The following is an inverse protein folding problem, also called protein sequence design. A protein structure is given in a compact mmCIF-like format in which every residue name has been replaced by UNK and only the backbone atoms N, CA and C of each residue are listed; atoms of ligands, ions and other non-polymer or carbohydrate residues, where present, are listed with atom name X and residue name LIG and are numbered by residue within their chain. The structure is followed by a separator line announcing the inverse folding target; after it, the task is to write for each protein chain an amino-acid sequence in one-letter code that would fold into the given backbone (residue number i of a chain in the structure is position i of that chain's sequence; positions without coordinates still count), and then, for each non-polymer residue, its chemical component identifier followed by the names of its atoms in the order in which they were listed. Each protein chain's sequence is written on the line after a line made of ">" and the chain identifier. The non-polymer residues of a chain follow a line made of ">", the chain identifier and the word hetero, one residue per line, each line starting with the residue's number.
data_IF_789271495152
#
_entry.id   IF_789271495152
#
_cell.length_a   1.000
_cell.length_b   1.000
_cell.length_c   1.000
_cell.angle_alpha   90.00
_cell.angle_beta   90.00
_cell.angle_gamma   90.00
#
_symmetry.space_group_name_H-M   'P 1'
#
loop_
_entity.id
_entity.type
_entity.pdbx_description
1 polymer ?
#
# COMPACT_ATOMS: atom_id res chain seq x y z
N UNK A 1 4.63 -1.67 42.98
CA UNK A 1 5.07 -1.03 41.71
C UNK A 1 5.64 -2.19 41.39
N UNK A 2 4.65 -3.03 40.75
CA UNK A 2 5.10 -4.76 39.93
C UNK A 2 4.39 -4.63 38.97
N UNK A 3 2.99 -4.74 38.86
CA UNK A 3 1.68 -5.60 38.00
C UNK A 3 1.65 -4.03 36.81
N UNK A 4 1.38 -3.21 37.39
CA UNK A 4 1.70 -2.07 35.73
C UNK A 4 3.27 -2.29 35.01
N UNK A 5 4.09 -2.26 35.35
CA UNK A 5 5.55 -2.39 34.43
C UNK A 5 5.22 -3.72 33.71
N UNK A 6 4.43 -4.92 33.90
CA UNK A 6 4.22 -6.34 33.45
C UNK A 6 3.53 -6.18 32.71
N UNK A 7 2.23 -5.17 32.74
CA UNK A 7 0.99 -4.86 31.79
C UNK A 7 1.91 -3.93 30.70
N UNK A 8 2.20 -2.76 30.80
CA UNK A 8 3.07 -2.55 30.18
C UNK A 8 3.90 -2.82 29.36
N UNK A 9 4.79 -3.45 29.90
CA UNK A 9 5.54 -4.23 28.81
C UNK A 9 5.21 -5.24 27.89
N UNK A 10 4.01 -6.36 27.98
CA UNK A 10 3.56 -7.03 27.67
C UNK A 10 2.73 -6.18 26.13
N UNK A 11 1.91 -5.18 26.86
CA UNK A 11 1.53 -4.15 25.67
C UNK A 11 2.35 -3.97 24.87
N UNK A 12 3.28 -3.22 25.12
CA UNK A 12 4.46 -2.99 24.36
C UNK A 12 5.01 -3.98 23.28
N UNK A 13 5.00 -5.17 23.82
CA UNK A 13 5.80 -6.03 23.27
C UNK A 13 4.96 -6.51 22.45
N UNK A 14 3.38 -6.59 22.36
CA UNK A 14 2.50 -6.87 21.84
C UNK A 14 2.76 -6.21 20.21
N UNK A 15 2.12 -4.57 20.73
CA UNK A 15 2.48 -3.25 19.80
C UNK A 15 3.80 -3.84 18.81
N UNK A 16 5.22 -4.10 19.34
CA UNK A 16 6.51 -4.34 18.74
C UNK A 16 6.12 -5.30 17.57
N UNK A 17 5.21 -6.33 18.11
CA UNK A 17 5.59 -7.89 16.91
C UNK A 17 4.35 -7.48 16.17
N UNK A 18 3.25 -6.42 16.18
CA UNK A 18 2.30 -6.18 15.36
C UNK A 18 2.72 -5.44 14.24
N UNK A 19 3.92 -3.99 14.39
CA UNK A 19 4.16 -3.51 13.58
C UNK A 19 5.48 -3.81 13.36
N UNK A 20 6.22 -4.94 13.41
CA UNK A 20 7.23 -5.71 13.32
C UNK A 20 6.96 -6.52 12.25
N UNK A 21 6.22 -7.12 12.12
CA UNK A 21 5.45 -7.67 11.57
C UNK A 21 5.23 -7.09 9.78
N UNK A 22 4.69 -5.98 9.96
CA UNK A 22 4.18 -5.13 8.89
C UNK A 22 5.65 -4.20 8.34
N UNK A 23 6.83 -3.75 9.17
CA UNK A 23 7.80 -3.56 8.06
C UNK A 23 8.58 -4.80 7.77
N UNK A 24 8.69 -6.34 8.38
CA UNK A 24 9.25 -6.90 8.16
C UNK A 24 8.97 -7.30 6.48
N UNK A 25 7.62 -7.23 6.44
CA UNK A 25 6.83 -7.64 4.73
C UNK A 25 7.54 -6.91 4.17
N UNK A 26 7.14 -5.59 4.50
CA UNK A 26 7.94 -4.00 3.73
C UNK A 26 9.65 -4.11 3.40
N UNK A 27 10.21 -4.61 4.27
CA UNK A 27 11.97 -4.99 3.68
C UNK A 27 11.67 -5.93 2.78
N UNK A 28 11.22 -7.18 3.08
CA UNK A 28 11.34 -8.63 2.35
C UNK A 28 10.71 -8.44 0.46
N UNK A 29 9.52 -7.31 0.56
CA UNK A 29 9.40 -6.22 -0.63
C UNK A 29 10.72 -5.76 -1.01
N UNK A 30 11.18 -4.83 -0.69
CA UNK A 30 12.36 -4.06 -0.94
C UNK A 30 13.48 -4.60 -1.54
N UNK A 31 13.43 -6.11 -1.14
CA UNK A 31 15.25 -6.80 -1.05
C UNK A 31 14.44 -7.46 -2.66
N UNK A 32 13.34 -8.01 -3.07
CA UNK A 32 12.70 -8.06 -4.04
C UNK A 32 12.58 -7.25 -5.18
N UNK A 33 11.90 -6.31 -5.04
CA UNK A 33 11.71 -5.11 -5.82
C UNK A 33 13.23 -4.59 -6.46
N UNK A 34 14.42 -4.36 -5.69
CA UNK A 34 15.80 -4.01 -5.92
C UNK A 34 16.13 -5.23 -6.72
N UNK A 35 15.98 -6.53 -6.31
CA UNK A 35 16.16 -7.67 -6.78
C UNK A 35 15.79 -7.43 -8.25
N UNK A 36 14.39 -7.50 -8.72
CA UNK A 36 14.11 -6.98 -9.80
C UNK A 36 14.27 -6.05 -11.07
N UNK A 37 14.64 -4.71 -10.29
CA UNK A 37 15.26 -3.69 -10.98
C UNK A 37 16.40 -3.67 -11.07
N UNK A 38 17.28 -4.80 -10.74
CA UNK A 38 18.61 -4.39 -11.10
C UNK A 38 18.49 -6.23 -11.97
N UNK A 39 18.10 -7.04 -12.18
CA UNK A 39 17.68 -8.05 -13.28
C UNK A 39 17.24 -7.29 -14.64
N UNK A 40 16.27 -6.52 -14.47
CA UNK A 40 16.10 -5.63 -15.36
C UNK A 40 16.39 -4.38 -16.35
N UNK A 41 17.81 -4.09 -14.93
CA UNK A 41 18.35 -2.82 -15.84
C UNK A 41 17.88 -1.63 -15.34
N UNK A 42 16.70 -1.79 -14.55
CA UNK A 42 15.62 -0.17 -14.01
C UNK A 42 15.99 0.33 -13.44
N UNK A 43 15.83 2.02 -13.83
CA UNK A 43 16.64 2.66 -12.33
C UNK A 43 15.53 2.48 -11.53
N UNK A 44 16.06 2.68 -10.38
CA UNK A 44 15.39 2.88 -8.84
C UNK A 44 15.08 3.80 -8.09
N UNK A 45 14.42 4.62 -7.71
CA UNK A 45 15.06 6.17 -6.95
C UNK A 45 13.82 6.24 -5.69
N UNK A 46 14.36 5.91 -4.43
CA UNK A 46 13.57 6.62 -3.06
C UNK A 46 13.59 8.33 -3.50
N UNK A 47 12.12 8.50 -2.68
CA UNK A 47 11.74 9.85 -2.95
C UNK A 47 11.87 9.98 -1.20
N UNK A 48 12.04 9.31 -0.43
CA UNK A 48 12.59 9.99 0.88
C UNK A 48 12.70 8.77 1.60
N UNK A 49 13.86 8.86 2.95
CA UNK A 49 14.28 8.23 3.57
C UNK A 49 13.74 7.09 4.02
N UNK A 50 12.58 7.18 4.51
CA UNK A 50 11.43 6.06 4.59
C UNK A 50 10.50 6.01 4.09
N UNK A 51 10.99 5.73 2.55
CA UNK A 51 9.91 5.45 2.01
C UNK A 51 9.32 4.19 1.60
N UNK A 52 9.40 3.02 2.69
CA UNK A 52 9.12 1.87 3.21
C UNK A 52 8.15 1.82 3.74
N UNK A 53 7.94 2.89 4.66
CA UNK A 53 7.07 3.48 5.63
C UNK A 53 5.91 4.28 4.98
N UNK A 54 5.61 4.19 3.97
CA UNK A 54 4.37 5.02 2.84
C UNK A 54 3.07 4.57 3.67
N UNK A 55 2.22 5.21 3.76
CA UNK A 55 1.39 5.17 4.50
C UNK A 55 -0.48 5.67 3.31
N UNK A 56 -1.09 4.41 3.63
CA UNK A 56 -2.55 5.32 2.79
C UNK A 56 -2.84 6.94 2.80
N UNK A 57 -2.73 7.39 4.41
CA UNK A 57 -2.58 9.04 4.92
C UNK A 57 -1.43 9.84 4.24
N UNK A 58 -0.74 9.28 3.60
CA UNK A 58 0.50 10.03 3.00
C UNK A 58 0.23 10.53 1.92
N UNK A 59 0.06 11.92 1.60
CA UNK A 59 0.36 12.26 0.44
C UNK A 59 1.69 12.15 -0.77
N UNK A 60 2.61 11.65 -0.44
CA UNK A 60 3.69 11.80 -1.08
C UNK A 60 3.67 10.59 -1.56
N UNK A 61 4.25 10.39 -3.21
CA UNK A 61 4.88 9.33 -3.89
C UNK A 61 5.93 8.75 -2.70
N UNK A 62 6.31 7.10 -3.04
CA UNK A 62 7.11 6.64 -2.04
C UNK A 62 8.57 6.30 -2.81
N UNK A 63 8.39 5.63 -4.08
CA UNK A 63 9.40 5.95 -4.83
C UNK A 63 8.77 5.85 -6.11
N UNK A 64 10.15 5.91 -7.38
CA UNK A 64 9.56 6.09 -8.98
C UNK A 64 10.64 4.54 -9.20
N UNK A 65 10.37 3.89 -10.61
CA UNK A 65 11.16 2.86 -11.30
C UNK A 65 10.80 3.36 -12.88
N UNK A 66 11.81 3.82 -12.92
CA UNK A 66 12.39 3.89 -14.70
C UNK A 66 12.57 2.87 -15.09
N UNK A 67 11.60 2.52 -16.11
CA UNK A 67 11.77 1.74 -17.27
C UNK A 67 11.42 2.22 -18.86
N UNK A 68 12.48 1.92 -19.39
CA UNK A 68 12.23 1.86 -21.13
C UNK A 68 11.15 2.46 -21.75
N UNK A 69 9.62 2.07 -21.28
CA UNK A 69 8.43 2.64 -21.60
C UNK A 69 8.00 3.55 -20.62
N UNK A 70 8.40 4.31 -19.33
CA UNK A 70 7.94 5.02 -18.39
C UNK A 70 8.97 4.88 -17.51
N UNK A 71 8.09 5.73 -16.47
CA UNK A 71 7.88 6.04 -15.05
C UNK A 71 7.19 5.71 -14.38
N UNK A 72 6.91 4.32 -13.31
CA UNK A 72 5.79 3.67 -12.54
C UNK A 72 6.44 5.06 -11.53
N UNK A 73 5.04 5.62 -10.60
CA UNK A 73 5.57 6.37 -9.58
C UNK A 73 4.78 5.63 -8.79
N UNK A 74 5.13 5.38 -7.71
CA UNK A 74 4.69 4.03 -7.00
C UNK A 74 4.54 4.71 -5.78
N UNK A 75 2.94 4.44 -5.09
CA UNK A 75 2.60 4.99 -3.50
C UNK A 75 2.51 3.48 -2.88
N UNK A 76 3.31 3.43 -1.92
CA UNK A 76 2.84 2.08 -1.07
C UNK A 76 2.03 2.27 -0.12
N UNK A 77 0.61 1.36 0.22
CA UNK A 77 -0.15 1.34 1.20
C UNK A 77 0.08 0.21 2.05
N UNK A 78 -0.94 0.19 2.99
CA UNK A 78 -0.52 -1.27 3.53
C UNK A 78 -1.92 -1.47 4.24
N UNK A 79 -2.42 -2.70 4.79
CA UNK A 79 -3.53 -2.99 5.86
C UNK A 79 -3.13 -3.32 6.97
N UNK A 80 -3.43 -3.11 8.39
CA UNK A 80 -2.94 -3.41 9.33
C UNK A 80 -3.09 -5.04 10.17
N UNK A 81 -3.89 -5.55 9.21
CA UNK A 81 -4.49 -6.76 9.90
C UNK A 81 -5.04 -7.07 7.95
N UNK A 82 -4.74 -8.65 8.21
CA UNK A 82 -4.59 -9.74 6.89
C UNK A 82 -6.54 -9.69 6.80
N UNK A 83 -6.98 -9.79 8.29
CA UNK A 83 -7.91 -9.82 8.17
C UNK A 83 -8.90 -9.03 7.70
N UNK A 84 -8.65 -7.40 7.57
CA UNK A 84 -9.24 -6.63 7.42
C UNK A 84 -9.90 -6.25 6.11
N UNK A 85 -11.11 -5.93 5.46
CA UNK A 85 -11.56 -5.52 4.34
C UNK A 85 -10.95 -4.23 4.13
N UNK A 86 -10.47 -3.67 3.06
CA UNK A 86 -9.89 -2.32 2.55
C UNK A 86 -10.82 -1.88 1.17
N UNK A 87 -11.66 -1.17 1.37
CA UNK A 87 -12.37 -0.32 0.52
C UNK A 87 -12.02 1.20 0.07
N UNK A 88 -11.46 1.12 -1.55
CA UNK A 88 -11.71 2.42 -1.66
C UNK A 88 -12.73 2.90 -2.30
N UNK A 89 -12.89 4.16 -1.80
CA UNK A 89 -14.18 5.04 -2.26
C UNK A 89 -13.84 5.72 -3.52
N UNK A 90 -12.66 6.80 -2.68
CA UNK A 90 -12.65 7.62 -4.10
C UNK A 90 -11.02 8.46 -3.40
N UNK A 91 -10.60 9.42 -4.22
CA UNK A 91 -9.48 9.78 -4.21
C UNK A 91 -9.40 10.48 -2.83
N UNK A 92 -10.17 11.05 -1.89
CA UNK A 92 -10.15 11.14 -0.73
C UNK A 92 -10.23 10.62 0.22
N UNK A 93 -11.38 9.19 0.02
CA UNK A 93 -12.01 8.77 1.20
C UNK A 93 -11.44 7.07 0.45
N UNK A 94 -11.14 6.05 2.09
CA UNK A 94 -11.27 5.02 2.06
C UNK A 94 -11.88 4.67 3.46
N UNK A 95 -12.04 2.98 3.40
CA UNK A 95 -12.58 2.55 4.64
C UNK A 95 -11.65 1.10 4.84
N UNK A 96 -11.57 0.80 6.24
CA UNK A 96 -10.97 -0.51 6.44
C UNK A 96 -11.37 -0.97 7.39
N UNK A 97 -12.01 -2.38 7.49
CA UNK A 97 -12.60 -3.29 8.46
C UNK A 97 -11.93 -4.52 8.83
N UNK A 98 -11.15 -4.03 10.14
CA UNK A 98 -11.00 -5.53 10.60
C UNK A 98 -11.68 -6.66 11.13
N UNK A 99 -11.78 -7.45 10.47
CA UNK A 99 -12.66 -8.71 10.92
C UNK A 99 -12.14 -9.71 11.81
N UNK A 100 -11.49 -9.23 12.26
CA UNK A 100 -10.53 -10.14 13.43
C UNK A 100 -11.42 -10.57 14.77
N UNK A 101 -12.45 -10.02 14.79
CA UNK A 101 -13.66 -10.18 15.71
C UNK A 101 -14.74 -10.27 15.42
N UNK A 102 -15.46 -10.47 14.26
CA UNK A 102 -16.82 -10.25 13.73
C UNK A 102 -16.78 -11.81 13.08
N UNK A 103 -17.99 -12.83 13.32
CA UNK A 103 -18.60 -13.99 12.77
C UNK A 103 -18.96 -13.10 11.53
N UNK A 104 -19.07 -13.60 10.15
CA UNK A 104 -19.68 -12.98 8.80
C UNK A 104 -20.78 -12.40 9.15
N UNK A 105 -21.78 -12.91 9.90
CA UNK A 105 -23.55 -12.54 10.26
C UNK A 105 -23.27 -11.48 10.86
N UNK A 106 -22.52 -10.80 11.96
CA UNK A 106 -22.04 -9.22 12.53
C UNK A 106 -21.50 -8.50 11.83
N UNK A 107 -21.05 -8.86 10.17
CA UNK A 107 -20.37 -7.95 9.78
C UNK A 107 -21.28 -6.98 9.13
N UNK A 108 -22.59 -7.97 8.68
CA UNK A 108 -23.70 -6.75 7.69
C UNK A 108 -24.44 -5.63 8.46
N UNK A 109 -24.05 -5.44 9.59
CA UNK A 109 -24.90 -4.45 10.13
C UNK A 109 -24.76 -3.18 10.58
N UNK A 110 -22.50 -3.26 10.91
CA UNK A 110 -21.69 -1.78 11.57
C UNK A 110 -21.89 -0.83 10.19
N UNK A 111 -22.04 0.28 10.20
CA UNK A 111 -21.73 1.23 8.69
C UNK A 111 -20.25 1.09 8.87
N UNK A 112 -20.20 1.45 7.41
CA UNK A 112 -18.63 1.92 7.29
C UNK A 112 -18.13 3.16 7.47
N UNK A 113 -17.11 3.24 8.61
CA UNK A 113 -16.79 4.59 9.09
C UNK A 113 -15.74 4.89 7.79
N UNK A 114 -16.22 5.87 6.83
CA UNK A 114 -15.19 6.55 5.85
C UNK A 114 -14.04 7.41 6.76
N UNK A 115 -12.83 7.22 6.06
CA UNK A 115 -11.72 7.65 6.38
C UNK A 115 -10.97 8.78 5.27
N UNK A 116 -11.13 9.86 5.83
CA UNK A 116 -10.90 11.01 4.54
C UNK A 116 -8.81 10.65 4.50
N UNK A 117 -8.37 10.78 3.25
CA UNK A 117 -6.96 11.06 3.01
C UNK A 117 -6.83 12.19 1.85
N UNK A 118 -5.51 12.46 1.58
CA UNK A 118 -5.66 13.62 0.83
C UNK A 118 -4.86 12.67 -0.29
N UNK A 119 -5.59 13.07 -1.47
CA UNK A 119 -4.97 12.68 -2.87
C UNK A 119 -3.95 12.72 -2.94
N UNK A 120 -3.12 11.50 -3.54
CA UNK A 120 -1.78 11.13 -3.69
C UNK A 120 -0.95 12.45 -4.37
N UNK A 121 0.45 13.18 -4.42
CA UNK A 121 1.19 13.24 -5.13
C UNK A 121 2.25 12.33 -5.79
N UNK A 122 2.19 12.20 -6.83
CA UNK A 122 2.93 11.51 -7.48
C UNK A 122 4.27 12.37 -8.32
N UNK A 123 4.13 13.54 -8.78
CA UNK A 123 4.73 14.28 -9.32
C UNK A 123 6.05 15.23 -8.65
N UNK A 124 5.08 15.19 -6.98
CA UNK A 124 5.93 16.33 -5.89
C UNK A 124 7.45 15.71 -5.59
N UNK A 125 8.43 15.12 -6.35
CA UNK A 125 9.21 14.70 -6.07
C UNK A 125 9.99 13.85 -7.00
N UNK A 126 9.30 14.33 -8.18
CA UNK A 126 9.94 13.75 -9.84
C UNK A 126 10.98 14.35 -9.73
N UNK A 127 12.14 14.46 -10.13
CA UNK A 127 13.46 14.93 -11.01
C UNK A 127 13.15 15.56 -12.18
N UNK A 128 13.66 16.73 -12.78
CA UNK A 128 13.27 17.51 -13.73
C UNK A 128 13.68 16.54 -15.24
N UNK A 129 15.00 15.68 -15.12
CA UNK A 129 15.43 15.04 -15.95
C UNK A 129 14.74 13.94 -16.20
N UNK A 130 13.24 13.46 -15.81
CA UNK A 130 12.17 12.55 -15.33
C UNK A 130 11.12 12.95 -16.50
N UNK A 131 10.79 14.27 -15.89
CA UNK A 131 9.42 14.88 -16.64
C UNK A 131 9.18 14.97 -18.02
N UNK A 132 10.15 14.31 -18.71
CA UNK A 132 9.58 14.61 -20.21
C UNK A 132 9.13 12.74 -20.80
N UNK A 133 9.04 11.71 -19.67
CA UNK A 133 8.65 10.72 -19.92
C UNK A 133 7.29 10.08 -19.04
N UNK A 134 6.44 9.45 -19.66
CA UNK A 134 4.90 9.02 -19.83
C UNK A 134 5.15 8.38 -17.73
N UNK A 135 4.30 8.85 -16.86
CA UNK A 135 4.34 8.91 -15.59
C UNK A 135 2.81 7.97 -15.52
N UNK A 136 3.15 6.55 -15.11
CA UNK A 136 2.23 6.13 -14.54
C UNK A 136 2.18 5.48 -13.25
N UNK A 137 1.08 5.97 -12.20
CA UNK A 137 0.18 5.51 -11.33
C UNK A 137 0.31 4.56 -10.67
N UNK A 138 1.07 4.07 -9.86
CA UNK A 138 0.99 2.88 -9.46
C UNK A 138 0.83 2.34 -7.58
N UNK A 139 -0.17 1.65 -7.10
CA UNK A 139 -0.73 2.36 -6.16
C UNK A 139 -0.23 0.36 -5.38
N UNK A 140 0.64 0.08 -4.58
CA UNK A 140 1.16 -1.05 -4.00
C UNK A 140 0.60 -1.59 -2.64
N UNK A 141 0.26 -1.97 -2.79
CA UNK A 141 -0.38 -2.84 -1.05
C UNK A 141 0.51 -3.73 -0.56
N UNK A 142 1.31 -3.45 0.19
CA UNK A 142 1.78 -3.86 1.47
C UNK A 142 1.89 -3.75 2.78
N UNK A 143 1.54 -4.63 3.96
CA UNK A 143 0.91 -5.83 3.58
C UNK A 143 -0.31 -6.26 2.81
N UNK A 144 -0.57 -6.69 1.94
CA UNK A 144 -2.29 -7.28 1.62
C UNK A 144 -2.95 -7.88 2.57
N UNK A 145 -4.42 -6.83 2.98
CA UNK A 145 -5.68 -7.46 3.28
C UNK A 145 -6.07 -8.60 2.13
N UNK A 146 -6.93 -9.61 3.19
CA UNK A 146 -7.73 -10.56 2.45
C UNK A 146 -8.71 -9.90 1.82
N UNK A 147 -9.17 -9.19 1.76
CA UNK A 147 -10.19 -7.85 0.36
C UNK A 147 -10.20 -7.11 -0.11
N UNK A 148 -9.44 -6.50 -1.07
CA UNK A 148 -9.65 -5.23 -1.54
C UNK A 148 -10.96 -5.30 -2.62
N UNK A 149 -11.80 -3.94 -2.35
CA UNK A 149 -12.74 -3.36 -3.55
C UNK A 149 -12.24 -2.02 -3.82
N UNK A 150 -13.14 -1.64 -5.08
CA UNK A 150 -13.22 -0.11 -5.06
C UNK A 150 -14.68 0.40 -5.24
N UNK A 151 -15.05 1.59 -5.00
CA UNK A 151 -16.38 2.04 -5.30
C UNK A 151 -16.13 2.26 -6.74
N UNK A 152 -17.51 1.52 -7.81
CA UNK A 152 -17.37 2.00 -9.04
C UNK A 152 -19.03 1.96 -8.87
N UNK A 153 -19.50 3.38 -9.35
CA UNK A 153 -20.64 3.87 -9.62
C UNK A 153 -21.64 3.79 -8.41
N UNK A 154 -21.17 3.51 -7.31
CA UNK A 154 -22.01 3.57 -5.76
C UNK A 154 -21.93 2.12 -5.27
N UNK A 155 -21.59 0.87 -6.28
CA UNK A 155 -21.24 -0.56 -5.50
C UNK A 155 -19.75 -0.39 -5.66
N UNK A 156 -19.60 -1.26 -4.48
CA UNK A 156 -18.41 -1.72 -4.08
C UNK A 156 -17.79 -3.46 -5.39
N UNK A 157 -17.32 -3.25 -6.22
CA UNK A 157 -16.58 -4.65 -6.39
C UNK A 157 -14.93 -4.50 -6.01
N UNK A 158 -14.87 -6.05 -6.35
CA UNK A 158 -13.69 -6.73 -5.95
C UNK A 158 -12.31 -6.35 -7.18
N UNK A 159 -11.11 -5.78 -6.63
CA UNK A 159 -10.17 -5.29 -7.50
C UNK A 159 -8.94 -6.19 -7.23
N UNK A 160 -8.42 -6.43 -8.32
CA UNK A 160 -7.19 -7.31 -8.94
C UNK A 160 -5.72 -6.61 -9.30
N UNK A 161 -4.72 -7.24 -9.40
CA UNK A 161 -3.32 -6.26 -9.91
C UNK A 161 -3.75 -5.84 -11.57
N UNK A 162 -3.55 -4.93 -11.54
CA UNK A 162 -3.74 -3.87 -12.95
C UNK A 162 -5.19 -3.43 -12.73
N UNK A 163 -5.81 -3.08 -11.80
CA UNK A 163 -6.87 -2.81 -11.88
C UNK A 163 -7.13 -0.74 -11.80
N UNK A 164 -7.55 -0.38 -12.52
CA UNK A 164 -7.42 1.33 -12.28
C UNK A 164 -8.67 1.49 -11.10
N UNK A 165 -7.68 2.16 -10.13
CA UNK A 165 -8.70 2.77 -8.77
C UNK A 165 -8.44 4.65 -9.39
N UNK A 166 -9.40 5.23 -8.32
CA UNK A 166 -9.34 6.65 -8.61
C UNK A 166 -8.34 7.66 -8.91
N UNK A 167 -6.68 6.91 -8.42
CA UNK A 167 -5.49 7.45 -8.46
C UNK A 167 -4.51 6.90 -9.29
N UNK A 168 -4.83 5.75 -9.48
CA UNK A 168 -4.04 5.24 -10.55
C UNK A 168 -4.26 3.48 -10.24
N UNK A 169 -3.12 3.33 -10.99
CA UNK A 169 -3.36 1.33 -10.44
C UNK A 169 -3.28 0.45 -9.74
N UNK A 170 -4.38 -0.67 -9.30
CA UNK A 170 -3.56 -1.58 -8.39
C UNK A 170 -2.83 -2.35 -8.42
N UNK A 171 -1.89 -2.84 -7.45
CA UNK A 171 -1.35 -4.16 -7.06
C UNK A 171 -1.25 -4.36 -6.31
N UNK A 172 -0.93 -5.62 -5.35
CA UNK A 172 -0.59 -6.29 -4.43
C UNK A 172 1.51 -6.03 -4.21
N UNK A 173 1.65 -6.32 -3.56
CA UNK A 173 3.35 -6.34 -3.91
C UNK A 173 3.94 -7.40 -4.20
N UNK A 174 3.49 -8.84 -4.30
CA UNK A 174 3.64 -9.44 -5.89
C UNK A 174 2.92 -9.27 -6.99
N UNK A 175 2.26 -8.89 -7.32
CA UNK A 175 1.28 -8.47 -8.92
C UNK A 175 2.37 -7.59 -9.14
N UNK A 176 3.14 -6.40 -8.32
CA UNK A 176 4.01 -5.34 -8.72
C UNK A 176 4.96 -6.13 -9.32
N UNK A 177 5.65 -7.15 -8.72
CA UNK A 177 6.96 -7.41 -8.89
C UNK A 177 6.37 -8.04 -10.29
N UNK A 178 5.65 -8.94 -10.12
CA UNK A 178 5.61 -10.36 -11.29
C UNK A 178 5.10 -9.75 -12.68
N UNK A 179 4.02 -8.69 -12.73
CA UNK A 179 3.48 -8.07 -13.24
C UNK A 179 3.91 -6.84 -14.09
N UNK A 180 4.47 -5.99 -13.21
CA UNK A 180 5.28 -4.73 -13.82
C UNK A 180 7.67 -4.59 -13.93
N UNK A 181 7.40 -5.79 -13.49
CA UNK A 181 8.80 -5.81 -13.61
C UNK A 181 9.46 -7.13 -13.80
N UNK A 182 8.90 -8.35 -13.48
CA UNK A 182 9.44 -9.61 -14.50
C UNK A 182 8.64 -9.83 -15.66
N UNK A 183 7.92 -9.37 -15.93
CA UNK A 183 7.31 -9.56 -17.36
C UNK A 183 7.50 -8.71 -17.98
N UNK A 184 8.24 -9.72 -19.41
CA UNK A 184 8.92 -9.49 -20.40
C UNK A 184 8.09 -8.50 -21.06
#
# INVERSE_FOLDING_TARGET
>A
MNVFWFVAAAVALGVMIFYGRILFKRVLFSARLKKACRAGKYGFLPTHAFWLLGWTRGKKCDFYIEKPEGIYAVKLIGALSRTALFNYINEWHYAVRDLTFHTRYVSMGIPYKAKSKSRYDFIGALPEAMRGKEIIHAIVMVPVSCFVTCSHDGEMKPISDGDKIAEGTFYTGSGFINDVLLKK
#
